data_IF_531098898166
#
_entry.id   IF_531098898166
#
_cell.length_a   1.000
_cell.length_b   1.000
_cell.length_c   1.000
_cell.angle_alpha   90.00
_cell.angle_beta   90.00
_cell.angle_gamma   90.00
#
_symmetry.space_group_name_H-M   'P 1'
#
loop_
_entity.id
_entity.type
_entity.pdbx_description
1 polymer ?
#
# COMPACT_ATOMS: atom_id res chain seq x y z
N UNK A 1 8.07 -2.82 22.64
CA UNK A 1 8.12 -3.83 21.39
C UNK A 1 6.79 -4.51 20.86
N UNK A 2 5.70 -4.53 22.17
CA UNK A 2 4.23 -4.27 21.48
C UNK A 2 4.01 -4.01 20.59
N UNK A 3 3.69 -2.36 20.77
CA UNK A 3 3.27 -1.56 19.45
C UNK A 3 4.16 -1.84 18.04
N UNK A 4 5.74 -1.61 18.12
CA UNK A 4 6.22 -1.75 16.80
C UNK A 4 5.61 -3.36 16.11
N UNK A 5 5.67 -4.49 16.68
CA UNK A 5 4.58 -5.61 15.77
C UNK A 5 3.55 -5.48 15.58
N UNK A 6 2.68 -4.73 16.48
CA UNK A 6 1.21 -4.64 16.08
C UNK A 6 1.46 -3.69 14.55
N UNK A 7 2.13 -2.24 14.45
CA UNK A 7 2.01 -2.05 13.34
C UNK A 7 2.41 -2.54 12.11
N UNK A 8 3.81 -3.74 12.24
CA UNK A 8 3.92 -4.35 11.07
C UNK A 8 2.88 -5.20 10.81
N UNK A 9 2.03 -6.00 11.57
CA UNK A 9 1.49 -6.79 11.66
C UNK A 9 0.02 -6.30 11.02
N UNK A 10 -0.20 -5.19 11.17
CA UNK A 10 -1.35 -4.67 10.94
C UNK A 10 -1.08 -4.49 9.39
N UNK A 11 -0.22 -3.78 9.18
CA UNK A 11 0.60 -3.74 7.66
C UNK A 11 0.39 -5.18 6.45
N UNK A 12 1.11 -6.04 7.43
CA UNK A 12 0.75 -7.24 6.47
C UNK A 12 -0.86 -7.61 6.16
N UNK A 13 -1.03 -7.62 7.30
CA UNK A 13 -2.88 -7.69 7.20
C UNK A 13 -3.58 -7.04 5.63
N UNK A 14 -2.66 -5.90 5.91
CA UNK A 14 -3.47 -4.66 4.76
C UNK A 14 -3.35 -5.42 3.35
N UNK A 15 -1.88 -5.73 2.86
CA UNK A 15 -1.78 -6.19 1.60
C UNK A 15 -2.58 -7.94 1.76
N UNK A 16 -2.12 -8.82 2.56
CA UNK A 16 -3.22 -10.16 2.40
C UNK A 16 -4.54 -9.81 1.80
N UNK A 17 -5.24 -9.08 2.71
CA UNK A 17 -6.62 -8.59 2.11
C UNK A 17 -6.86 -7.57 1.11
N UNK A 18 -5.42 -7.57 0.11
CA UNK A 18 -5.34 -7.04 -1.15
C UNK A 18 -5.27 -7.74 -2.40
N UNK A 19 -4.88 -8.74 -1.93
CA UNK A 19 -4.28 -9.84 -2.80
C UNK A 19 -5.58 -10.87 -2.60
N UNK A 20 -5.74 -11.18 -1.62
CA UNK A 20 -7.57 -11.58 -1.45
C UNK A 20 -8.53 -11.11 -2.31
N UNK A 21 -8.73 -9.74 -1.97
CA UNK A 21 -9.68 -9.02 -3.04
C UNK A 21 -9.45 -8.48 -4.17
N UNK A 22 -8.26 -8.91 -4.50
CA UNK A 22 -7.48 -8.83 -6.26
C UNK A 22 -8.52 -10.31 -7.26
N UNK A 23 -7.72 -11.32 -6.35
CA UNK A 23 -7.36 -12.50 -6.97
C UNK A 23 -9.37 -13.12 -6.66
N UNK A 24 -10.49 -12.51 -6.00
CA UNK A 24 -11.46 -13.16 -5.77
C UNK A 24 -12.37 -11.97 -6.81
N UNK A 25 -12.23 -10.79 -6.93
CA UNK A 25 -12.06 -9.97 -8.47
C UNK A 25 -11.72 -10.36 -9.83
N UNK A 26 -10.83 -11.03 -10.23
CA UNK A 26 -10.15 -11.94 -10.96
C UNK A 26 -11.29 -12.96 -11.40
N UNK A 27 -11.34 -13.74 -10.07
CA UNK A 27 -12.07 -15.41 -10.16
C UNK A 27 -13.43 -15.17 -10.58
N UNK A 28 -14.05 -14.07 -10.21
CA UNK A 28 -15.37 -13.65 -10.78
C UNK A 28 -15.87 -13.65 -12.15
N UNK A 29 -14.91 -12.29 -12.62
CA UNK A 29 -14.88 -11.81 -13.88
C UNK A 29 -14.44 -13.07 -14.69
N UNK A 30 -13.74 -13.91 -14.08
CA UNK A 30 -13.54 -15.38 -14.89
C UNK A 30 -14.88 -15.72 -15.34
N UNK A 31 -15.13 -16.37 -13.46
CA UNK A 31 -16.26 -17.19 -13.75
C UNK A 31 -17.44 -16.97 -14.64
N UNK A 32 -17.57 -15.00 -15.11
CA UNK A 32 -18.69 -14.61 -16.03
C UNK A 32 -19.43 -14.68 -14.37
N UNK A 33 -19.24 -14.15 -13.34
CA UNK A 33 -19.84 -13.75 -12.27
C UNK A 33 -19.73 -12.30 -12.31
N UNK A 34 -20.44 -11.30 -13.16
CA UNK A 34 -20.59 -9.95 -13.65
C UNK A 34 -20.98 -8.75 -11.62
N UNK A 35 -21.95 -9.76 -10.92
CA UNK A 35 -22.06 -8.90 -10.28
C UNK A 35 -21.21 -9.10 -9.14
N UNK A 36 -20.92 -10.57 -8.61
CA UNK A 36 -19.72 -10.55 -7.64
C UNK A 36 -18.35 -9.63 -8.21
N UNK A 37 -18.03 -9.86 -9.34
CA UNK A 37 -16.93 -9.04 -9.85
C UNK A 37 -17.02 -7.64 -9.74
N UNK A 38 -17.72 -6.85 -9.86
CA UNK A 38 -18.08 -5.68 -9.68
C UNK A 38 -18.37 -4.97 -8.01
N UNK A 39 -18.52 -5.86 -7.13
CA UNK A 39 -18.76 -5.79 -5.41
C UNK A 39 -17.45 -5.72 -5.03
N UNK A 40 -16.12 -6.92 -5.29
CA UNK A 40 -15.17 -6.81 -5.16
C UNK A 40 -13.95 -5.37 -5.92
N UNK A 41 -14.18 -5.38 -7.07
CA UNK A 41 -13.77 -4.41 -7.80
C UNK A 41 -13.63 -3.31 -7.02
N UNK A 42 -15.09 -2.79 -6.10
CA UNK A 42 -15.49 -1.53 -5.52
C UNK A 42 -14.78 -1.54 -4.73
N UNK A 43 -14.76 -2.76 -3.64
CA UNK A 43 -14.03 -3.07 -2.50
C UNK A 43 -12.41 -2.74 -2.92
N UNK A 44 -11.62 -3.59 -3.69
CA UNK A 44 -10.51 -3.65 -3.86
C UNK A 44 -10.13 -2.21 -4.29
N UNK A 45 -10.70 -1.46 -5.25
CA UNK A 45 -10.20 -0.09 -5.81
C UNK A 45 -10.22 0.91 -4.45
N UNK A 46 -11.14 1.01 -3.12
CA UNK A 46 -11.09 1.36 -2.25
C UNK A 46 -10.13 1.03 -1.40
N UNK A 47 -9.85 -0.09 -1.07
CA UNK A 47 -9.29 -0.83 -0.12
C UNK A 47 -7.64 -0.38 -0.58
N UNK A 48 -7.28 -0.67 -1.79
CA UNK A 48 -5.93 0.06 -2.37
C UNK A 48 -5.80 1.35 -1.97
N UNK A 49 -6.62 2.16 -2.77
CA UNK A 49 -6.49 3.78 -2.38
C UNK A 49 -5.99 4.13 -1.19
N UNK A 50 -6.60 3.71 -0.35
CA UNK A 50 -6.53 3.97 1.20
C UNK A 50 -5.12 3.17 1.84
N UNK A 51 -4.79 2.31 1.33
CA UNK A 51 -3.69 1.27 1.66
C UNK A 51 -2.42 2.80 1.07
N UNK A 52 -2.52 3.09 0.06
CA UNK A 52 -1.45 3.82 -0.86
C UNK A 52 -1.39 5.21 -0.68
N UNK A 53 -2.76 5.76 0.17
CA UNK A 53 -2.96 6.91 0.56
C UNK A 53 -1.97 7.00 1.87
N UNK A 54 -2.29 5.95 2.87
CA UNK A 54 -1.79 6.26 4.31
C UNK A 54 -0.08 5.95 4.45
N UNK A 55 0.44 5.26 3.46
CA UNK A 55 1.50 5.86 3.41
C UNK A 55 2.09 7.11 2.67
N UNK A 56 1.53 7.44 1.71
CA UNK A 56 1.88 8.89 1.13
C UNK A 56 1.73 9.93 2.26
N UNK A 57 0.59 10.03 2.92
CA UNK A 57 0.17 10.88 3.90
C UNK A 57 0.91 10.59 5.17
N UNK A 58 0.89 9.43 5.48
CA UNK A 58 1.38 9.69 7.09
C UNK A 58 2.72 9.16 7.25
N UNK A 59 3.15 7.90 6.49
CA UNK A 59 4.29 7.32 6.46
C UNK A 59 5.78 7.55 5.92
N UNK A 60 5.46 7.50 4.34
CA UNK A 60 6.57 8.36 3.76
C UNK A 60 7.52 9.48 3.91
N UNK A 61 6.11 10.59 4.51
CA UNK A 61 6.95 11.84 4.81
C UNK A 61 7.67 11.72 6.08
N UNK A 62 7.46 10.81 7.21
CA UNK A 62 8.17 10.44 7.87
C UNK A 62 9.27 9.49 7.73
N UNK A 63 9.43 8.42 7.05
CA UNK A 63 10.63 7.43 6.85
C UNK A 63 11.46 8.54 5.60
N UNK A 64 11.04 9.48 4.77
CA UNK A 64 11.66 10.65 3.98
C UNK A 64 12.75 11.47 4.72
N UNK A 65 12.19 11.66 6.31
CA UNK A 65 12.74 12.77 7.68
C UNK A 65 13.94 11.57 7.96
N UNK A 66 14.56 10.60 7.28
CA UNK A 66 15.53 9.59 8.31
C UNK A 66 16.56 9.91 7.43
N UNK A 67 16.66 10.40 6.37
CA UNK A 67 17.99 10.67 5.44
C UNK A 67 17.51 10.95 4.16
N UNK A 68 18.61 11.80 3.27
CA UNK A 68 18.82 11.93 1.65
C UNK A 68 18.46 10.55 1.08
N UNK A 69 18.38 9.21 1.96
CA UNK A 69 18.42 7.49 0.89
C UNK A 69 16.97 7.54 1.28
N UNK A 70 17.07 8.06 2.44
CA UNK A 70 15.11 7.39 2.12
C UNK A 70 14.48 8.21 1.28
N UNK A 71 14.90 9.95 1.61
CA UNK A 71 13.89 10.50 0.36
C UNK A 71 13.89 10.22 -0.65
N UNK A 72 14.84 9.42 -0.98
CA UNK A 72 14.98 9.30 -2.45
C UNK A 72 13.99 7.69 -2.98
N UNK A 73 14.41 7.20 -2.27
CA UNK A 73 13.55 5.51 -1.96
C UNK A 73 11.82 6.45 -2.00
N UNK A 74 11.45 6.90 -1.18
CA UNK A 74 10.48 7.41 -1.55
C UNK A 74 9.64 8.30 -2.20
N UNK A 75 10.84 9.15 -3.12
CA UNK A 75 9.95 9.44 -4.63
C UNK A 75 9.82 8.12 -5.92
N UNK A 76 10.99 6.85 -5.47
CA UNK A 76 10.40 5.66 -6.33
C UNK A 76 9.33 4.95 -5.46
N UNK A 77 8.97 4.87 -4.55
CA UNK A 77 7.97 4.54 -4.13
C UNK A 77 6.42 4.77 -4.38
N UNK A 78 6.48 6.67 -4.24
CA UNK A 78 5.52 7.37 -5.46
C UNK A 78 5.35 6.86 -6.81
N UNK A 79 6.91 6.82 -7.44
CA UNK A 79 6.51 6.51 -8.85
C UNK A 79 5.77 4.86 -8.95
N UNK A 80 5.95 4.09 -8.32
CA UNK A 80 5.33 2.54 -8.33
C UNK A 80 3.69 2.59 -8.18
N UNK A 81 3.13 3.62 -7.11
CA UNK A 81 1.94 3.63 -6.33
C UNK A 81 1.06 4.25 -7.86
N UNK A 82 2.14 5.32 -8.52
CA UNK A 82 1.74 5.54 -9.57
C UNK A 82 1.37 4.92 -10.98
N UNK A 83 2.44 3.49 -11.07
CA UNK A 83 2.14 2.88 -11.98
C UNK A 83 1.07 1.52 -11.47
N UNK A 84 1.37 1.55 -9.82
CA UNK A 84 -0.39 0.82 -9.88
C UNK A 84 -1.45 1.46 -10.00
N UNK A 85 -1.60 2.77 -9.64
CA UNK A 85 -2.89 3.12 -9.60
C UNK A 85 -3.55 2.78 -11.50
N UNK A 86 -2.18 3.45 -12.24
CA UNK A 86 -2.48 3.30 -13.60
C UNK A 86 -2.84 1.92 -14.10
N UNK A 87 -2.39 0.78 -13.86
CA UNK A 87 -2.55 -0.46 -14.03
C UNK A 87 -3.78 -0.82 -13.65
N UNK A 88 -4.17 -0.41 -12.34
CA UNK A 88 -5.67 -1.03 -12.20
C UNK A 88 -7.03 -0.60 -12.74
N UNK A 89 -6.42 0.54 -12.73
CA UNK A 89 -7.54 1.69 -13.55
C UNK A 89 -7.69 1.14 -15.14
N UNK A 90 -6.44 0.56 -15.76
CA UNK A 90 -7.21 0.38 -17.26
C UNK A 90 -8.07 -0.90 -16.69
N UNK A 91 -7.31 -2.12 -15.81
CA UNK A 91 -8.26 -3.07 -15.42
C UNK A 91 -9.55 -2.74 -15.27
N UNK A 92 -9.69 -2.09 -14.48
CA UNK A 92 -11.20 -1.76 -13.72
C UNK A 92 -12.14 -1.35 -14.91
N UNK A 93 -11.58 -0.49 -15.70
CA UNK A 93 -12.41 0.25 -17.04
C UNK A 93 -12.64 -1.09 -17.76
N UNK A 94 -11.48 -1.90 -18.35
CA UNK A 94 -11.89 -3.32 -18.41
C UNK A 94 -13.43 -4.13 -18.25
N UNK A 95 -13.16 -3.98 -16.42
CA UNK A 95 -14.32 -5.07 -15.93
C UNK A 95 -15.44 -4.33 -16.35
N UNK A 96 -15.53 -2.74 -16.32
CA UNK A 96 -16.98 -2.33 -16.07
C UNK A 96 -17.49 -2.46 -18.03
N UNK A 97 -16.52 -3.16 -18.45
CA UNK A 97 -17.25 -3.35 -19.83
C UNK A 97 -17.39 -5.38 -20.15
N UNK A 98 -17.07 -5.72 -19.03
CA UNK A 98 -17.69 -6.99 -18.77
C UNK A 98 -16.70 -8.02 -19.87
N UNK A 99 -14.77 -6.99 -19.50
CA UNK A 99 -13.55 -7.62 -20.50
C UNK A 99 -12.71 -7.94 -19.26
N UNK A 100 -11.90 -9.42 -19.92
CA UNK A 100 -11.01 -9.88 -18.81
C UNK A 100 -9.97 -9.66 -19.73
N UNK A 101 -8.83 -8.64 -18.99
CA UNK A 101 -7.69 -8.43 -19.79
C UNK A 101 -6.60 -9.46 -18.74
N UNK A 102 -6.30 -10.75 -19.70
CA UNK A 102 -5.15 -11.18 -18.61
C UNK A 102 -3.95 -10.77 -18.44
N UNK A 103 -3.76 -10.12 -19.70
CA UNK A 103 -2.10 -9.01 -19.81
C UNK A 103 -2.18 -8.22 -18.54
N UNK A 104 -3.73 -7.64 -18.50
CA UNK A 104 -3.30 -6.30 -17.23
C UNK A 104 -3.22 -7.29 -15.88
N UNK A 105 -4.14 -8.38 -16.02
CA UNK A 105 -3.64 -9.05 -15.02
C UNK A 105 -2.27 -9.39 -14.12
N UNK A 106 -1.60 -9.89 -15.15
CA UNK A 106 -0.60 -10.54 -14.79
C UNK A 106 0.06 -8.80 -14.62
N UNK A 107 -0.09 -8.24 -15.43
CA UNK A 107 0.77 -6.96 -15.15
C UNK A 107 0.82 -6.15 -13.83
N UNK A 108 -0.61 -6.30 -12.95
CA UNK A 108 -0.56 -5.72 -11.61
C UNK A 108 -0.24 -6.36 -10.66
N UNK A 109 0.11 -7.87 -10.79
CA UNK A 109 0.25 -8.66 -9.85
C UNK A 109 2.10 -8.53 -10.00
N UNK A 110 2.60 -8.96 -11.29
CA UNK A 110 4.03 -8.30 -10.97
C UNK A 110 4.46 -7.11 -10.30
N UNK A 111 3.51 -5.91 -10.61
CA UNK A 111 4.08 -4.43 -10.08
C UNK A 111 3.69 -4.53 -8.55
N UNK A 112 2.66 -5.68 -8.00
CA UNK A 112 2.32 -5.24 -6.77
C UNK A 112 3.46 -6.29 -6.02
N UNK A 113 4.10 -7.48 -6.43
CA UNK A 113 4.97 -8.28 -5.88
C UNK A 113 6.28 -7.60 -5.83
N UNK A 114 6.52 -6.22 -6.91
CA UNK A 114 8.04 -5.63 -6.89
C UNK A 114 7.59 -5.07 -5.76
N UNK A 115 6.43 -4.03 -5.97
CA UNK A 115 6.28 -3.03 -4.26
C UNK A 115 6.44 -4.02 -2.87
N UNK A 116 5.72 -4.70 -2.98
CA UNK A 116 5.60 -5.43 -1.35
C UNK A 116 7.66 -5.77 -0.89
N UNK A 117 8.21 -6.27 -2.52
CA UNK A 117 9.31 -6.90 -2.05
C UNK A 117 10.19 -5.41 -2.20
N UNK A 118 10.20 -4.37 -2.45
CA UNK A 118 10.63 -3.06 -2.15
C UNK A 118 10.47 -2.57 -0.54
N UNK A 119 9.17 -2.86 -0.43
CA UNK A 119 9.05 -2.34 0.98
C UNK A 119 9.54 -3.29 2.21
N UNK A 120 9.42 -4.61 1.24
CA UNK A 120 9.79 -5.51 2.68
C UNK A 120 11.39 -5.21 3.07
N UNK A 121 12.30 -4.72 2.08
CA UNK A 121 13.94 -4.73 1.99
C UNK A 121 14.39 -3.23 2.29
N UNK A 122 13.18 -2.27 2.40
CA UNK A 122 13.95 -1.05 2.79
C UNK A 122 12.78 -0.34 4.30
N UNK A 123 11.69 -0.27 3.72
CA UNK A 123 10.61 0.31 4.21
C UNK A 123 9.80 -0.28 5.68
N UNK A 124 9.77 -1.74 6.00
CA UNK A 124 9.74 -2.44 6.69
C UNK A 124 10.16 -2.38 8.03
N UNK A 125 11.58 -2.58 7.37
CA UNK A 125 12.25 -2.76 8.49
C UNK A 125 12.81 -1.17 9.11
N UNK A 126 12.14 -0.51 8.93
CA UNK A 126 12.12 0.97 9.45
C UNK A 126 11.01 1.37 10.42
N UNK A 127 9.95 0.76 9.57
CA UNK A 127 8.19 0.64 10.07
C UNK A 127 8.44 -0.38 11.67
N UNK A 128 9.36 -1.15 11.76
CA UNK A 128 9.14 -1.94 12.93
C UNK A 128 9.93 -1.57 14.36
N UNK A 129 11.12 -0.46 13.53
CA UNK A 129 11.87 0.35 14.64
C UNK A 129 10.98 1.51 14.98
N UNK A 130 10.43 2.00 14.58
CA UNK A 130 10.32 3.58 14.53
C UNK A 130 8.90 3.33 15.59
N UNK A 131 8.21 2.19 15.71
CA UNK A 131 7.41 1.73 17.00
C UNK A 131 8.04 1.76 18.22
N UNK A 132 9.00 2.29 18.60
CA UNK A 132 9.86 2.70 20.04
C UNK A 132 10.51 4.21 20.26
N UNK A 133 10.25 4.59 19.43
CA UNK A 133 10.59 6.37 19.08
C UNK A 133 9.01 7.52 19.45
N UNK A 134 8.38 7.26 20.65
CA UNK A 134 7.81 8.44 21.13
C UNK A 134 8.64 9.62 21.21
N UNK A 135 8.05 10.88 20.37
CA UNK A 135 8.49 11.53 20.72
C UNK A 135 8.44 12.14 22.63
N UNK A 136 9.66 12.47 23.25
CA UNK A 136 9.53 12.79 24.70
C UNK A 136 9.21 14.23 24.29
N UNK A 137 7.94 14.61 24.59
CA UNK A 137 7.78 15.52 24.98
C UNK A 137 9.03 16.72 25.85
N UNK A 138 9.10 17.55 25.21
CA UNK A 138 10.58 19.10 25.50
C UNK A 138 9.37 19.77 26.44
N UNK A 139 9.71 19.52 27.66
CA UNK A 139 9.60 19.91 29.00
C UNK A 139 9.99 21.34 28.57
N UNK A 140 9.49 22.14 27.79
CA UNK A 140 10.16 23.90 28.09
C UNK A 140 10.23 24.13 29.33
N UNK A 141 11.70 23.88 30.18
CA UNK A 141 12.06 24.07 31.12
C UNK A 141 12.12 25.66 30.61
N UNK A 142 10.84 26.58 30.98
CA UNK A 142 10.65 28.29 31.55
C UNK A 142 11.73 27.75 32.50
N UNK A 143 12.87 28.59 32.74
CA UNK A 143 13.38 29.20 33.63
C UNK A 143 12.45 30.95 33.97
N UNK A 144 12.39 30.60 35.03
CA UNK A 144 11.97 32.41 35.44
C UNK A 144 13.20 32.50 36.46
N UNK A 145 14.14 34.00 36.50
CA UNK A 145 14.98 34.10 37.20
C UNK A 145 15.48 35.62 36.53
#
# INVERSE_FOLDING_TARGET
>A
MLQAVENVSLYATTHDTLDELFAAMVRSAHAGDWLTCDEFSDTFAIALDVHLRHEENIYFPRYAARSEIAAVEVEEFLLEHTRIRRAVGRLLAGLRRRELDYEAVGAIELRMREHDSHERTSFLPWLAHTGHEHPTPTLGLHGEG
#
